data_IF_467600455804
#
_entry.id   IF_467600455804
#
_cell.length_a   1.000
_cell.length_b   1.000
_cell.length_c   1.000
_cell.angle_alpha   90.00
_cell.angle_beta   90.00
_cell.angle_gamma   90.00
#
_symmetry.space_group_name_H-M   'P 1'
#
loop_
_entity.id
_entity.type
_entity.pdbx_description
1 polymer ?
#
# COMPACT_ATOMS: atom_id res chain seq x y z
N UNK A 1 10.84 0.61 25.05
CA UNK A 1 9.46 0.10 26.14
C UNK A 1 9.40 -0.82 26.70
N UNK A 2 9.84 -1.02 27.61
CA UNK A 2 9.72 -2.38 28.35
C UNK A 2 7.71 -2.39 28.80
N UNK A 3 6.97 -2.87 28.49
CA UNK A 3 5.73 -3.48 28.52
C UNK A 3 5.55 -4.18 29.85
N UNK A 4 5.55 -3.92 31.15
CA UNK A 4 5.58 -4.24 32.01
C UNK A 4 4.05 -4.98 32.38
N UNK A 5 3.87 -5.75 31.07
CA UNK A 5 2.67 -6.76 31.79
C UNK A 5 2.92 -7.84 32.58
N UNK A 6 2.77 -7.94 33.91
CA UNK A 6 3.19 -9.09 34.62
C UNK A 6 1.67 -10.03 35.02
N UNK A 7 0.81 -9.38 34.34
CA UNK A 7 -0.48 -10.46 35.24
C UNK A 7 -1.29 -11.70 33.96
N UNK A 8 -2.11 -12.15 34.15
CA UNK A 8 -2.49 -13.01 33.23
C UNK A 8 -3.15 -11.71 32.03
N UNK A 9 -3.59 -11.98 31.07
CA UNK A 9 -4.25 -11.82 29.86
C UNK A 9 -5.84 -11.16 30.46
N UNK A 10 -6.05 -9.98 30.72
CA UNK A 10 -7.77 -9.92 30.62
C UNK A 10 -8.62 -10.10 29.56
N UNK A 11 -10.11 -10.91 30.29
CA UNK A 11 -10.59 -11.66 29.46
C UNK A 11 -10.72 -10.63 28.08
N UNK A 12 -11.15 -11.03 26.60
CA UNK A 12 -11.62 -10.24 25.96
C UNK A 12 -12.95 -9.80 26.08
N UNK A 13 -13.32 -8.82 26.08
CA UNK A 13 -14.64 -7.73 26.31
C UNK A 13 -15.17 -6.72 25.39
N UNK A 14 -14.63 -7.44 23.62
CA UNK A 14 -15.45 -7.11 22.78
C UNK A 14 -15.17 -8.62 22.03
N UNK A 15 -16.00 -9.05 20.86
CA UNK A 15 -15.98 -9.48 19.65
C UNK A 15 -14.79 -9.35 18.93
N UNK A 16 -14.49 -10.00 18.00
CA UNK A 16 -13.61 -9.71 16.83
C UNK A 16 -13.93 -8.54 15.80
N UNK A 17 -15.34 -8.60 15.36
CA UNK A 17 -16.02 -7.42 14.83
C UNK A 17 -15.93 -6.17 15.13
N UNK A 18 -16.54 -6.20 16.70
CA UNK A 18 -16.41 -4.94 17.07
C UNK A 18 -15.17 -4.31 17.23
N UNK A 19 -14.01 -5.31 17.39
CA UNK A 19 -12.33 -4.67 17.77
C UNK A 19 -12.09 -4.21 16.44
N UNK A 20 -12.43 -5.21 15.24
CA UNK A 20 -12.11 -4.59 13.86
C UNK A 20 -12.65 -3.20 13.81
N UNK A 21 -13.95 -2.93 14.23
CA UNK A 21 -14.38 -1.70 13.84
C UNK A 21 -13.70 -0.65 14.73
N UNK A 22 -13.56 -0.62 15.83
CA UNK A 22 -12.73 -0.03 17.07
C UNK A 22 -11.83 0.46 16.35
N UNK A 23 -10.85 -0.70 15.77
CA UNK A 23 -9.52 -0.51 15.25
C UNK A 23 -9.45 0.16 13.93
N UNK A 24 -10.37 0.08 13.16
CA UNK A 24 -10.62 1.19 11.89
C UNK A 24 -10.82 2.54 12.04
N UNK A 25 -11.78 3.00 13.03
CA UNK A 25 -11.89 3.74 13.79
C UNK A 25 -11.19 4.60 14.40
N UNK A 26 -10.36 4.34 15.13
CA UNK A 26 -9.34 4.86 15.76
C UNK A 26 -8.34 5.30 14.73
N UNK A 27 -7.86 4.73 13.58
CA UNK A 27 -7.21 4.93 12.69
C UNK A 27 -7.47 6.10 12.48
N UNK A 28 -8.77 6.20 11.50
CA UNK A 28 -9.33 7.06 10.77
C UNK A 28 -9.04 8.68 11.77
N UNK A 29 -9.36 8.53 13.30
CA UNK A 29 -9.22 9.99 13.95
C UNK A 29 -7.50 10.56 14.26
N UNK A 30 -6.67 9.10 13.51
CA UNK A 30 -5.50 9.92 14.52
C UNK A 30 -5.45 11.14 13.10
N UNK A 31 -4.37 12.15 13.63
CA UNK A 31 -4.24 13.58 13.02
C UNK A 31 -3.35 12.87 11.71
N UNK A 32 -3.05 12.60 11.49
CA UNK A 32 -1.71 12.31 10.47
C UNK A 32 -2.69 11.34 9.18
N UNK A 33 -3.44 10.72 9.67
CA UNK A 33 -5.09 10.07 8.72
C UNK A 33 -5.81 11.68 8.23
N UNK A 34 -6.14 12.24 9.25
CA UNK A 34 -6.98 13.37 8.98
C UNK A 34 -6.43 14.78 8.61
N UNK A 35 -5.04 14.69 8.20
CA UNK A 35 -4.22 15.34 7.34
C UNK A 35 -4.87 15.54 6.00
N UNK A 36 -4.93 14.17 5.56
CA UNK A 36 -5.63 13.70 4.10
C UNK A 36 -6.63 14.64 3.59
N UNK A 37 -7.85 14.72 4.62
CA UNK A 37 -8.66 15.96 4.17
C UNK A 37 -8.81 16.63 3.35
N UNK A 38 -7.12 17.25 3.10
CA UNK A 38 -6.94 19.14 2.63
C UNK A 38 -5.90 18.89 2.22
N UNK A 39 -5.30 17.89 2.04
CA UNK A 39 -3.94 17.84 1.04
C UNK A 39 -3.80 16.17 0.44
N UNK A 40 -2.67 16.44 -0.40
CA UNK A 40 -2.63 15.30 -1.26
C UNK A 40 -0.94 14.65 -0.31
N UNK A 41 -0.61 15.41 0.20
CA UNK A 41 1.20 15.33 0.70
C UNK A 41 1.07 14.46 1.78
N UNK A 42 1.58 13.68 2.14
CA UNK A 42 1.37 13.20 3.74
C UNK A 42 1.89 13.63 5.24
N UNK A 43 1.48 13.62 6.08
CA UNK A 43 1.98 14.41 7.00
C UNK A 43 3.28 13.45 7.59
N UNK A 44 4.61 14.58 7.13
CA UNK A 44 5.98 13.77 8.03
C UNK A 44 6.43 13.97 9.19
N UNK A 45 5.56 14.42 10.01
CA UNK A 45 5.99 13.94 11.32
C UNK A 45 5.64 12.58 12.26
N UNK A 46 4.89 12.08 11.14
CA UNK A 46 3.87 10.51 11.31
C UNK A 46 5.85 9.45 10.45
N UNK A 47 6.74 9.08 11.13
CA UNK A 47 7.26 8.65 10.75
C UNK A 47 7.41 7.14 9.52
N UNK A 48 6.27 6.98 9.77
CA UNK A 48 5.75 5.59 9.08
C UNK A 48 4.89 6.06 7.54
N UNK A 49 4.99 7.38 7.44
CA UNK A 49 4.55 8.04 6.35
C UNK A 49 5.49 7.60 5.36
N UNK A 50 7.08 7.42 5.99
CA UNK A 50 8.23 6.97 4.95
C UNK A 50 8.06 5.90 3.84
N UNK A 51 7.35 5.03 4.19
CA UNK A 51 6.89 3.95 3.70
C UNK A 51 5.65 4.05 2.68
N UNK A 52 5.53 4.12 1.25
CA UNK A 52 4.65 4.78 0.65
C UNK A 52 3.75 3.83 0.31
N UNK A 53 4.53 2.80 -0.36
CA UNK A 53 3.29 1.88 -0.53
C UNK A 53 2.24 0.87 0.50
N UNK A 54 3.38 0.64 1.74
CA UNK A 54 3.10 -0.11 2.77
C UNK A 54 1.82 0.83 3.80
N UNK A 55 2.17 1.82 4.03
CA UNK A 55 1.66 2.52 4.79
C UNK A 55 0.67 3.63 4.43
N UNK A 56 0.75 3.91 3.19
CA UNK A 56 -0.25 4.87 2.28
C UNK A 56 -1.25 4.04 1.44
N UNK A 57 -0.56 3.11 1.32
CA UNK A 57 -1.72 1.91 0.70
C UNK A 57 -2.78 1.50 1.83
N UNK A 58 -2.12 1.15 2.96
CA UNK A 58 -2.88 0.74 4.16
C UNK A 58 -3.82 2.06 4.92
N UNK A 59 -3.48 2.95 4.43
CA UNK A 59 -4.93 4.46 4.74
C UNK A 59 -5.45 4.29 3.84
N UNK A 60 -5.41 3.95 2.38
CA UNK A 60 -6.51 4.05 1.78
C UNK A 60 -7.50 3.06 1.84
N UNK A 61 -7.19 1.61 1.81
CA UNK A 61 -7.82 0.36 2.64
C UNK A 61 -8.37 0.61 3.63
N UNK A 62 -8.06 1.12 5.01
CA UNK A 62 -8.64 1.81 5.80
C UNK A 62 -9.81 2.61 6.31
N UNK A 63 -9.41 3.54 5.16
CA UNK A 63 -10.20 4.31 5.12
C UNK A 63 -11.52 3.77 3.81
N UNK A 64 -11.62 3.23 3.26
CA UNK A 64 -12.54 2.39 2.32
C UNK A 64 -13.28 1.16 3.29
N UNK A 65 -12.99 1.03 4.47
CA UNK A 65 -13.42 0.02 5.15
C UNK A 65 -14.24 0.42 6.17
N UNK A 66 -13.51 2.19 6.47
CA UNK A 66 -14.50 3.35 7.33
C UNK A 66 -15.72 3.66 6.69
N UNK A 67 -15.21 3.63 5.89
CA UNK A 67 -16.43 4.53 4.97
C UNK A 67 -17.92 3.12 4.18
N UNK A 68 -17.33 1.92 4.45
CA UNK A 68 -18.41 0.71 4.79
C UNK A 68 -18.87 0.71 5.98
N UNK A 69 -18.09 0.69 6.97
CA UNK A 69 -18.87 0.60 7.87
C UNK A 69 -19.05 1.47 8.94
N UNK A 70 -19.04 2.54 8.94
CA UNK A 70 -19.48 4.03 9.07
C UNK A 70 -20.34 4.96 8.18
N UNK A 71 -21.78 4.45 7.75
CA UNK A 71 -22.17 5.36 6.63
C UNK A 71 -21.87 6.71 6.45
N UNK A 72 -22.17 7.31 7.72
CA UNK A 72 -22.10 8.75 8.23
C UNK A 72 -20.69 9.33 8.17
N UNK A 73 -19.45 8.64 8.00
CA UNK A 73 -17.88 9.25 7.49
C UNK A 73 -17.60 8.48 5.97
N UNK A 74 -18.73 8.20 5.63
CA UNK A 74 -18.32 7.77 4.02
C UNK A 74 -17.30 8.51 2.95
N UNK A 75 -18.32 9.99 2.98
CA UNK A 75 -18.23 11.23 1.92
C UNK A 75 -16.73 11.43 2.49
N UNK A 76 -16.25 11.73 3.29
CA UNK A 76 -14.94 12.07 4.31
C UNK A 76 -13.55 10.91 4.27
N UNK A 77 -14.45 9.90 4.44
CA UNK A 77 -12.88 8.58 4.60
C UNK A 77 -12.87 8.25 3.15
N UNK A 78 -13.78 8.30 2.07
CA UNK A 78 -13.23 8.57 0.42
C UNK A 78 -12.41 9.71 0.08
N UNK A 79 -12.73 10.98 0.51
CA UNK A 79 -12.06 12.49 0.37
C UNK A 79 -10.43 11.83 0.79
N UNK A 80 -10.35 11.29 1.74
CA UNK A 80 -9.17 10.91 2.76
C UNK A 80 -8.27 9.97 1.80
N UNK A 81 -8.95 8.65 1.47
CA UNK A 81 -8.76 7.45 0.15
C UNK A 81 -7.82 8.15 -0.77
N UNK A 82 -9.28 8.92 -1.43
CA UNK A 82 -8.19 9.61 -2.98
C UNK A 82 -7.36 10.80 -2.67
N UNK A 83 -7.32 11.23 -1.82
CA UNK A 83 -6.05 11.78 -1.81
C UNK A 83 -4.86 11.51 -1.64
N UNK A 84 -4.94 10.50 -0.76
CA UNK A 84 -3.69 9.19 -0.29
C UNK A 84 -3.51 8.47 -1.74
N UNK A 85 -4.30 8.47 -2.54
CA UNK A 85 -4.32 7.09 -3.94
C UNK A 85 -3.80 8.33 -4.74
N UNK A 86 -3.95 9.61 -5.00
CA UNK A 86 -3.58 10.58 -5.78
C UNK A 86 -1.80 10.81 -5.42
N UNK A 87 -1.62 10.86 -4.39
CA UNK A 87 -0.10 10.60 -3.94
C UNK A 87 0.78 9.31 -4.54
N UNK A 88 -0.03 8.25 -4.04
CA UNK A 88 0.98 7.47 -4.59
C UNK A 88 1.02 7.01 -6.05
N UNK A 89 -0.25 7.40 -6.84
CA UNK A 89 -0.09 7.88 -8.06
C UNK A 89 1.14 8.63 -8.90
N UNK A 90 0.82 10.05 -8.21
CA UNK A 90 2.03 10.94 -8.59
C UNK A 90 4.00 10.12 -8.08
N UNK A 91 3.79 9.73 -7.65
CA UNK A 91 4.74 9.03 -6.85
C UNK A 91 5.07 7.86 -7.77
N UNK A 92 4.55 7.09 -8.50
CA UNK A 92 4.55 6.18 -9.25
C UNK A 92 5.79 6.31 -10.06
N UNK A 93 6.68 5.37 -11.15
CA UNK A 93 7.20 5.68 -11.90
C UNK A 93 5.83 5.58 -13.51
N UNK A 94 6.30 6.29 -14.16
CA UNK A 94 5.85 6.71 -15.33
C UNK A 94 5.33 4.93 -16.25
N UNK A 95 4.27 5.09 -17.56
CA UNK A 95 4.33 4.19 -18.08
C UNK A 95 5.01 3.41 -18.89
N UNK A 96 5.94 4.00 -19.20
CA UNK A 96 7.26 3.74 -19.96
C UNK A 96 8.47 3.24 -19.24
N UNK A 97 8.18 3.69 -18.20
CA UNK A 97 9.64 3.00 -17.05
C UNK A 97 9.47 1.76 -17.05
N UNK A 98 11.08 0.81 -16.83
CA UNK A 98 11.03 -0.24 -16.50
C UNK A 98 9.97 -0.93 -15.44
N UNK A 99 9.73 0.20 -14.21
CA UNK A 99 9.14 -0.33 -13.16
C UNK A 99 8.02 0.53 -13.37
N UNK A 100 7.37 0.68 -14.70
CA UNK A 100 5.64 1.19 -14.72
C UNK A 100 4.84 0.84 -13.45
N UNK A 101 3.99 2.42 -13.26
CA UNK A 101 3.04 2.22 -12.06
C UNK A 101 3.55 1.89 -10.70
N UNK A 102 5.02 1.55 -10.44
CA UNK A 102 4.84 0.88 -9.54
C UNK A 102 5.61 2.82 -8.08
N UNK A 103 4.62 2.56 -7.11
CA UNK A 103 4.97 3.69 -6.28
C UNK A 103 6.15 3.27 -5.72
N UNK A 104 6.90 3.93 -4.88
CA UNK A 104 8.34 3.49 -4.22
C UNK A 104 8.35 3.02 -3.34
N UNK A 105 9.21 2.21 -2.86
CA UNK A 105 9.22 1.71 -1.10
C UNK A 105 9.47 2.62 -0.09
N UNK A 106 10.06 3.52 -0.32
CA UNK A 106 10.55 4.88 0.41
C UNK A 106 10.50 6.48 -0.17
N UNK A 107 9.63 7.40 0.97
CA UNK A 107 9.76 8.46 0.28
C UNK A 107 10.94 8.93 0.08
N UNK A 108 11.02 9.77 -1.16
CA UNK A 108 12.64 9.95 -1.67
C UNK A 108 12.75 11.10 -0.68
N UNK A 109 13.76 11.53 -0.31
CA UNK A 109 14.97 12.09 0.28
C UNK A 109 14.42 12.35 1.80
N UNK A 110 14.23 11.31 2.57
CA UNK A 110 13.56 10.97 3.61
C UNK A 110 14.55 10.08 4.69
N UNK A 111 15.08 9.83 5.96
CA UNK A 111 15.93 9.43 6.55
C UNK A 111 15.95 7.92 6.40
N UNK A 112 14.34 7.10 5.87
CA UNK A 112 14.83 5.42 5.81
C UNK A 112 15.53 5.84 4.10
N UNK A 113 15.20 6.25 3.29
CA UNK A 113 15.60 6.13 1.86
C UNK A 113 17.15 7.10 1.84
N UNK A 114 17.65 7.95 2.57
CA UNK A 114 18.99 8.34 2.40
C UNK A 114 20.21 7.15 3.05
N UNK A 115 19.46 6.14 3.54
CA UNK A 115 20.85 4.75 4.04
C UNK A 115 21.17 4.18 2.75
N UNK A 116 22.63 4.41 2.47
CA UNK A 116 23.06 3.58 1.52
C UNK A 116 22.20 2.28 0.58
N UNK A 117 21.35 1.46 1.30
CA UNK A 117 21.21 0.53 1.04
C UNK A 117 19.33 0.83 0.71
N UNK A 118 19.10 1.64 1.09
CA UNK A 118 17.87 2.02 0.18
C UNK A 118 17.55 2.75 -0.77
N UNK A 119 18.82 3.98 -0.81
CA UNK A 119 19.14 5.14 -1.93
C UNK A 119 18.76 4.58 -3.42
N UNK A 120 17.49 5.58 -3.72
CA UNK A 120 17.22 5.14 -4.99
C UNK A 120 17.13 3.30 -5.80
N UNK A 121 16.72 2.79 -4.42
CA UNK A 121 16.20 1.33 -4.53
C UNK A 121 14.58 1.25 -4.24
N UNK A 122 14.23 -0.11 -4.33
CA UNK A 122 12.57 -0.40 -4.12
C UNK A 122 12.61 -1.97 -3.52
N UNK A 123 12.06 -2.40 -2.91
CA UNK A 123 11.56 -3.65 -2.49
C UNK A 123 10.64 -4.23 -3.62
N UNK A 124 10.76 -5.04 -4.22
CA UNK A 124 10.06 -5.22 -5.56
C UNK A 124 8.94 -5.63 -5.20
N UNK A 125 8.32 -6.42 -4.26
CA UNK A 125 6.83 -6.96 -4.05
C UNK A 125 5.96 -5.81 -3.14
N UNK A 126 6.45 -4.78 -2.97
CA UNK A 126 5.81 -3.98 -1.50
C UNK A 126 5.04 -3.27 -2.69
N UNK A 127 5.21 -2.73 -4.04
CA UNK A 127 3.81 -2.38 -4.78
C UNK A 127 2.41 -2.99 -4.91
N UNK A 128 2.75 -4.31 -4.31
CA UNK A 128 1.38 -5.49 -3.94
C UNK A 128 0.22 -4.30 -3.34
N UNK A 129 0.79 -3.60 -2.00
CA UNK A 129 -0.10 -3.30 -1.01
C UNK A 129 -0.43 -2.11 -1.79
N UNK A 130 0.23 -1.46 -2.94
CA UNK A 130 -0.42 -0.17 -3.59
C UNK A 130 -1.65 -0.92 -4.40
N UNK A 131 -1.27 -1.81 -4.76
CA UNK A 131 -2.51 -2.17 -6.44
C UNK A 131 -3.47 -2.77 -5.65
N UNK A 132 -3.12 -3.53 -4.20
CA UNK A 132 -4.08 -4.16 -3.25
C UNK A 132 -5.58 -2.63 -3.12
N UNK A 133 -4.41 -1.38 -2.67
CA UNK A 133 -5.44 -0.07 -1.86
C UNK A 133 -6.69 0.18 -3.43
N UNK A 134 -5.54 0.52 -4.45
CA UNK A 134 -6.14 1.10 -5.96
C UNK A 134 -7.63 -0.25 -6.13
N UNK A 135 -7.46 -1.49 -6.22
CA UNK A 135 -8.78 -2.23 -5.90
C UNK A 135 -9.56 -2.37 -4.76
N UNK A 136 -9.35 -1.45 -3.20
CA UNK A 136 -10.04 -1.84 -2.66
C UNK A 136 -11.08 -0.35 -3.19
N UNK A 137 -10.65 0.87 -3.52
CA UNK A 137 -11.10 1.71 -3.93
C UNK A 137 -11.42 2.16 -5.54
N UNK A 138 -11.52 1.26 -5.99
CA UNK A 138 -12.03 0.59 -7.58
C UNK A 138 -13.45 0.00 -6.80
N UNK A 139 -13.31 -0.77 -6.40
CA UNK A 139 -14.48 -1.70 -5.70
C UNK A 139 -15.69 -1.06 -4.86
N UNK A 140 -15.20 0.11 -4.53
CA UNK A 140 -15.94 1.12 -3.67
C UNK A 140 -16.40 2.00 -4.68
N UNK A 141 -15.55 2.78 -5.47
CA UNK A 141 -16.08 3.91 -5.88
C UNK A 141 -16.56 3.85 -7.42
N UNK A 142 -15.87 2.57 -8.03
CA UNK A 142 -16.08 1.98 -9.37
C UNK A 142 -15.31 3.15 -10.36
N UNK A 143 -14.37 4.26 -9.93
CA UNK A 143 -13.34 5.11 -10.98
C UNK A 143 -12.56 4.00 -11.34
N UNK A 144 -12.57 4.03 -13.09
CA UNK A 144 -11.47 2.74 -13.49
C UNK A 144 -9.99 3.43 -12.97
N UNK A 145 -9.72 4.56 -12.79
CA UNK A 145 -8.34 4.81 -12.67
C UNK A 145 -7.55 3.90 -11.89
N UNK A 146 -8.23 4.08 -10.68
CA UNK A 146 -8.01 2.74 -9.84
C UNK A 146 -7.64 1.18 -10.27
N UNK A 147 -8.70 0.85 -11.02
CA UNK A 147 -8.29 -0.44 -11.74
C UNK A 147 -7.23 -0.21 -12.46
N UNK A 148 -6.83 0.70 -13.76
CA UNK A 148 -6.14 0.87 -14.46
C UNK A 148 -4.21 0.70 -13.21
N UNK A 149 -4.53 1.58 -12.16
CA UNK A 149 -3.41 1.27 -12.04
C UNK A 149 -3.31 -0.04 -11.20
N UNK A 150 -3.85 -0.54 -10.51
CA UNK A 150 -3.78 -2.17 -10.25
C UNK A 150 -3.26 -3.01 -11.27
N UNK A 151 -3.57 -2.98 -12.51
CA UNK A 151 -3.49 -3.69 -13.54
C UNK A 151 -2.46 -3.42 -13.87
N UNK A 152 -1.91 -2.18 -14.30
CA UNK A 152 -0.40 -1.68 -14.76
C UNK A 152 0.45 -2.12 -13.52
N UNK A 153 0.30 -1.97 -12.44
CA UNK A 153 1.01 -2.75 -11.45
C UNK A 153 1.17 -4.35 -11.67
N UNK A 154 0.43 -4.83 -12.26
CA UNK A 154 0.49 -6.52 -11.95
C UNK A 154 1.06 -6.59 -13.05
N UNK A 155 1.01 -6.28 -14.72
CA UNK A 155 1.59 -6.36 -15.95
C UNK A 155 3.20 -5.60 -15.79
N UNK A 156 3.40 -5.00 -14.72
CA UNK A 156 5.07 -4.88 -14.90
C UNK A 156 5.21 -6.28 -13.68
N UNK A 157 4.87 -6.58 -12.44
CA UNK A 157 5.31 -7.97 -12.20
C UNK A 157 5.61 -8.83 -13.09
N UNK A 158 4.74 -9.26 -14.23
CA UNK A 158 4.47 -10.48 -15.37
C UNK A 158 5.97 -10.28 -15.94
N UNK A 159 6.51 -8.29 -16.22
CA UNK A 159 8.03 -8.52 -17.09
C UNK A 159 9.19 -8.10 -16.22
N UNK A 160 8.81 -8.37 -14.68
CA UNK A 160 9.85 -8.47 -13.83
C UNK A 160 10.54 -9.83 -13.39
N UNK A 161 9.51 -10.84 -13.81
CA UNK A 161 9.76 -12.22 -13.66
C UNK A 161 11.23 -12.62 -14.03
N UNK A 162 12.00 -13.41 -13.29
CA UNK A 162 12.89 -14.56 -13.75
C UNK A 162 12.22 -15.17 -15.02
N UNK A 163 13.09 -15.89 -15.38
CA UNK A 163 13.33 -17.47 -16.13
C UNK A 163 12.91 -18.62 -15.64
N UNK A 164 13.45 -18.62 -14.09
CA UNK A 164 12.72 -19.41 -12.91
C UNK A 164 12.07 -19.56 -12.23
N UNK A 165 11.08 -18.00 -12.71
CA UNK A 165 9.60 -17.69 -11.93
C UNK A 165 10.02 -16.85 -10.82
N UNK A 166 11.08 -16.93 -10.45
CA UNK A 166 11.72 -15.90 -9.24
C UNK A 166 11.75 -14.45 -9.65
N UNK A 167 11.39 -14.00 -8.22
CA UNK A 167 11.62 -12.06 -8.10
C UNK A 167 12.83 -11.54 -7.52
N UNK A 168 13.35 -10.61 -7.67
CA UNK A 168 14.79 -10.08 -6.88
C UNK A 168 13.93 -9.78 -6.14
N UNK A 169 14.80 -9.65 -4.46
CA UNK A 169 14.07 -8.79 -3.31
C UNK A 169 14.03 -7.28 -3.52
N UNK A 170 14.85 -6.71 -3.93
CA UNK A 170 15.28 -4.95 -3.85
C UNK A 170 15.80 -4.68 -5.59
N UNK A 171 15.42 -4.23 -6.35
CA UNK A 171 15.72 -3.64 -7.66
C UNK A 171 16.02 -1.71 -7.22
N UNK A 172 16.35 -1.35 -8.25
CA UNK A 172 17.13 -0.06 -8.50
C UNK A 172 15.68 1.07 -9.09
N UNK A 173 15.21 1.47 -8.23
CA UNK A 173 13.63 1.96 -8.99
C UNK A 173 13.75 2.88 -10.20
N UNK A 174 14.79 3.33 -10.94
CA UNK A 174 15.22 3.78 -12.42
C UNK A 174 14.86 2.45 -13.08
N UNK A 175 15.94 1.81 -12.88
CA UNK A 175 16.20 1.30 -14.25
C UNK A 175 15.79 -0.58 -13.86
N UNK A 176 14.85 -0.70 -12.53
CA UNK A 176 14.76 -2.21 -12.33
C UNK A 176 15.69 -3.01 -12.28
N UNK A 177 16.47 -2.48 -12.49
CA UNK A 177 17.77 -4.15 -12.24
C UNK A 177 17.69 -4.47 -10.73
N UNK A 178 17.80 -5.70 -10.58
CA UNK A 178 18.15 -6.48 -9.09
C UNK A 178 19.34 -5.62 -8.72
N UNK A 179 19.15 -5.28 -7.17
CA UNK A 179 20.24 -4.96 -6.50
C UNK A 179 21.54 -6.23 -5.85
N UNK A 180 20.76 -7.53 -6.08
CA UNK A 180 21.53 -8.39 -5.57
C UNK A 180 20.96 -9.68 -6.07
N UNK A 181 21.71 -10.93 -5.53
CA UNK A 181 21.36 -12.33 -6.19
C UNK A 181 20.02 -12.79 -5.02
N UNK A 182 19.26 -12.00 -4.42
CA UNK A 182 18.01 -12.12 -3.17
C UNK A 182 17.54 -12.39 -3.93
N UNK A 183 16.18 -13.26 -3.49
CA UNK A 183 15.29 -13.36 -3.87
C UNK A 183 14.11 -12.81 -3.39
N UNK A 184 12.74 -12.69 -3.87
CA UNK A 184 11.71 -12.45 -2.70
C UNK A 184 10.96 -13.88 -2.43
N UNK A 185 10.24 -13.41 -1.24
CA UNK A 185 9.15 -14.19 -0.76
C UNK A 185 7.38 -13.77 -1.44
N UNK A 186 7.05 -14.79 -2.50
CA UNK A 186 6.51 -14.92 -3.10
C UNK A 186 4.50 -14.18 -3.07
N UNK A 187 4.56 -14.93 -1.26
CA UNK A 187 3.13 -14.81 -1.19
C UNK A 187 2.37 -13.55 -1.17
N UNK A 188 3.04 -12.36 -1.20
CA UNK A 188 1.95 -11.01 -0.97
C UNK A 188 1.88 -10.98 -2.71
N UNK A 189 2.82 -11.36 -4.05
CA UNK A 189 2.60 -11.18 -5.24
C UNK A 189 1.19 -12.47 -5.73
N UNK A 190 1.33 -13.17 -5.23
CA UNK A 190 0.31 -14.82 -5.06
C UNK A 190 -1.03 -14.35 -4.48
N UNK A 191 -0.86 -13.55 -3.72
CA UNK A 191 -2.32 -13.09 -3.27
C UNK A 191 -2.90 -12.12 -4.08
N UNK A 192 -1.96 -11.28 -4.68
CA UNK A 192 -2.25 -9.75 -5.40
C UNK A 192 -2.95 -10.58 -6.95
N UNK A 193 -2.29 -11.32 -7.59
CA UNK A 193 -2.39 -12.05 -8.72
C UNK A 193 -3.57 -12.51 -8.59
N UNK A 194 -3.71 -13.71 -7.71
CA UNK A 194 -4.59 -14.77 -7.12
C UNK A 194 -6.22 -13.65 -6.79
N UNK A 195 -6.14 -12.47 -6.57
CA UNK A 195 -7.19 -11.10 -6.46
C UNK A 195 -8.03 -10.64 -7.72
N UNK A 196 -7.04 -10.63 -8.13
CA UNK A 196 -7.60 -9.90 -10.26
C UNK A 196 -7.55 -10.97 -10.48
N UNK A 197 -6.96 -12.28 -10.55
CA UNK A 197 -7.93 -13.79 -11.27
C UNK A 197 -9.37 -13.75 -10.82
N UNK A 198 -9.35 -13.93 -9.36
CA UNK A 198 -10.56 -14.36 -8.98
C UNK A 198 -11.59 -13.03 -9.26
N UNK A 199 -11.51 -12.30 -8.85
CA UNK A 199 -12.41 -11.32 -8.92
C UNK A 199 -12.75 -10.68 -9.88
N UNK A 200 -11.65 -10.63 -10.87
CA UNK A 200 -11.43 -9.39 -12.39
C UNK A 200 -11.36 -10.97 -13.38
N UNK A 201 -11.20 -11.85 -13.37
CA UNK A 201 -11.27 -12.80 -14.29
C UNK A 201 -9.82 -12.57 -15.53
N UNK A 202 -8.68 -11.77 -14.52
CA UNK A 202 -7.64 -11.49 -15.77
C UNK A 202 -7.28 -12.66 -15.51
N UNK A 203 -6.77 -13.53 -16.57
CA UNK A 203 -5.82 -14.61 -16.77
C UNK A 203 -4.46 -14.84 -17.72
N UNK A 204 -3.87 -13.50 -17.93
CA UNK A 204 -2.71 -13.08 -18.26
C UNK A 204 -1.67 -14.14 -17.81
#
# INVERSE_FOLDING_TARGET
>A
RDFPFTGPYPEAVRDYKEAARMAIYYIHRMPAIQSWKTQTVPDMSYDHNTYPCKIIGATIRNEVLVAKEFPLLADEAIAIAKNAATFLIDMSRPEDAPLAFFPPTYYLNYVNSKRDWNQGKTMTLEACAAGHAFLDLYDYTGEQLYYDRAVGIADTYLKLQGEDGSYPIKVDFVTGEPVNDVKAMLHPLLNYMQRLRSQYGLTK
#
